data_IF_585466243625
#
_entry.id   IF_585466243625
#
_cell.length_a   1.000
_cell.length_b   1.000
_cell.length_c   1.000
_cell.angle_alpha   90.00
_cell.angle_beta   90.00
_cell.angle_gamma   90.00
#
_symmetry.space_group_name_H-M   'P 1'
#
loop_
_entity.id
_entity.type
_entity.pdbx_description
1 polymer ?
#
# COMPACT_ATOMS: atom_id res chain seq x y z
N UNK A 1 -6.11 -4.89 5.82
CA UNK A 1 -6.58 -5.77 4.14
C UNK A 1 -6.70 -5.13 3.50
N UNK A 2 -7.40 -5.79 1.83
CA UNK A 2 -7.75 -5.20 0.57
C UNK A 2 -8.75 -6.25 -0.01
N UNK A 3 -9.70 -5.66 -0.55
CA UNK A 3 -10.67 -6.39 -1.39
C UNK A 3 -10.09 -5.79 -2.82
N UNK A 4 -9.79 -7.01 -3.80
CA UNK A 4 -9.37 -6.87 -5.22
C UNK A 4 -10.50 -6.75 -5.98
N UNK A 5 -10.20 -6.19 -7.10
CA UNK A 5 -11.25 -5.83 -8.61
C UNK A 5 -10.23 -5.77 -9.40
N UNK A 6 -10.93 -6.56 -10.52
CA UNK A 6 -10.10 -6.68 -11.67
C UNK A 6 -10.31 -5.85 -12.46
N UNK A 7 -9.57 -5.31 -13.01
CA UNK A 7 -9.99 -3.88 -14.09
C UNK A 7 -8.46 -4.00 -15.58
N UNK A 8 -9.60 -3.63 -16.59
CA UNK A 8 -8.21 -3.18 -17.75
C UNK A 8 -7.70 -1.91 -18.12
N UNK A 9 -8.36 -0.80 -16.98
CA UNK A 9 -8.05 0.52 -17.04
C UNK A 9 -6.74 0.90 -16.05
N UNK A 10 -5.75 -0.30 -15.47
CA UNK A 10 -4.61 -0.02 -15.19
C UNK A 10 -3.73 -1.22 -15.92
N UNK A 11 -2.43 -0.43 -15.74
CA UNK A 11 -1.34 -1.03 -16.45
C UNK A 11 -1.12 -2.24 -15.80
N UNK A 12 -0.46 -3.88 -16.71
CA UNK A 12 -0.16 -5.01 -15.90
C UNK A 12 0.94 -4.80 -15.26
N UNK A 13 0.90 -5.65 -13.68
CA UNK A 13 1.92 -5.20 -13.29
C UNK A 13 2.01 -4.29 -12.16
N UNK A 14 0.92 -3.37 -12.41
CA UNK A 14 0.29 -2.29 -11.33
C UNK A 14 -1.12 -2.74 -10.30
N UNK A 15 -0.95 -2.14 -8.97
CA UNK A 15 -2.14 -2.21 -7.96
C UNK A 15 -2.42 -0.85 -7.99
N UNK A 16 -3.46 -0.43 -7.73
CA UNK A 16 -4.45 0.39 -7.09
C UNK A 16 -5.00 0.49 -5.57
N UNK A 17 -4.61 1.23 -5.05
CA UNK A 17 -5.17 1.23 -3.21
C UNK A 17 -5.37 2.56 -3.46
N UNK A 18 -6.30 3.22 -2.95
CA UNK A 18 -6.94 4.66 -2.55
C UNK A 18 -6.44 4.93 -1.10
N UNK A 19 -5.45 6.01 -0.83
CA UNK A 19 -5.20 6.42 0.38
C UNK A 19 -6.89 7.19 1.29
N UNK A 20 -6.27 7.26 2.58
CA UNK A 20 -7.64 7.66 3.53
C UNK A 20 -8.25 6.39 3.89
N UNK A 21 -8.08 5.56 4.54
CA UNK A 21 -8.58 4.10 5.19
C UNK A 21 -7.70 4.11 6.50
N UNK A 22 -8.83 4.23 7.45
CA UNK A 22 -8.50 4.40 8.59
C UNK A 22 -7.18 3.31 9.61
N UNK A 23 -6.07 3.56 9.27
CA UNK A 23 -5.68 2.68 10.28
C UNK A 23 -5.57 2.19 11.26
N UNK A 24 -6.16 0.58 11.71
CA UNK A 24 -6.06 -0.14 12.63
C UNK A 24 -5.61 -1.32 12.72
N UNK A 25 -4.25 -1.34 12.88
CA UNK A 25 -2.79 -2.43 13.23
C UNK A 25 -3.24 -3.48 14.08
N UNK A 26 -2.75 -4.48 13.37
CA UNK A 26 -3.24 -5.66 14.81
C UNK A 26 -1.77 -6.39 15.27
N UNK A 27 -1.85 -7.17 15.75
CA UNK A 27 -0.29 -7.17 16.91
C UNK A 27 0.57 -7.97 15.97
N UNK A 28 0.26 -8.39 14.63
CA UNK A 28 1.55 -8.86 13.53
C UNK A 28 1.67 -8.28 12.70
N UNK A 29 1.36 -6.56 12.90
CA UNK A 29 1.38 -5.53 12.28
C UNK A 29 0.97 -5.32 11.04
N UNK A 30 0.09 -6.00 10.64
CA UNK A 30 -1.14 -5.80 9.76
C UNK A 30 -2.15 -5.19 9.93
N UNK A 31 -2.18 -4.49 8.54
CA UNK A 31 -3.58 -3.00 9.23
C UNK A 31 -4.87 -3.81 8.61
N UNK A 32 -6.11 -3.56 9.43
CA UNK A 32 -6.90 -4.93 8.68
C UNK A 32 -7.83 -3.87 7.65
N UNK A 33 -7.54 -2.71 7.88
CA UNK A 33 -8.85 -1.52 6.94
C UNK A 33 -7.98 -0.95 5.54
N UNK A 34 -6.73 -1.72 5.26
CA UNK A 34 -6.15 -1.71 3.81
C UNK A 34 -5.61 0.17 3.92
N UNK A 35 -5.00 0.10 4.82
CA UNK A 35 -4.17 2.00 4.85
C UNK A 35 -3.13 1.09 3.77
N UNK A 36 -3.13 2.42 2.24
CA UNK A 36 -2.05 2.25 1.97
C UNK A 36 -0.67 2.39 1.98
N UNK A 37 -0.77 3.42 3.31
CA UNK A 37 0.29 4.18 3.25
C UNK A 37 1.36 3.11 4.61
N UNK A 38 0.98 2.37 5.14
CA UNK A 38 1.48 0.90 5.95
C UNK A 38 2.69 0.07 4.96
N UNK A 39 2.57 0.33 3.75
CA UNK A 39 3.62 -0.34 2.85
C UNK A 39 4.21 0.96 2.32
N UNK A 40 4.28 1.84 2.24
CA UNK A 40 4.89 3.33 1.83
C UNK A 40 6.61 3.32 2.64
N UNK A 41 7.47 3.81 1.98
CA UNK A 41 8.92 4.25 2.30
C UNK A 41 8.69 5.26 2.79
N UNK A 42 9.19 5.60 4.41
CA UNK A 42 9.06 7.15 4.69
C UNK A 42 10.59 7.79 4.45
N UNK A 43 10.85 7.81 3.38
CA UNK A 43 12.25 8.80 3.37
C UNK A 43 12.31 10.04 1.95
N UNK A 44 12.81 10.93 2.55
CA UNK A 44 13.03 12.46 1.49
C UNK A 44 13.47 11.92 0.03
N UNK A 45 12.71 12.67 -0.71
CA UNK A 45 13.22 12.71 -2.14
C UNK A 45 14.62 12.77 -2.68
N UNK A 46 15.34 13.80 -1.92
CA UNK A 46 16.67 13.65 -1.77
C UNK A 46 17.19 14.40 -0.63
N UNK A 47 18.45 14.63 -1.06
CA UNK A 47 19.24 15.86 0.22
C UNK A 47 18.56 17.24 0.26
N UNK A 48 18.46 17.28 -0.76
CA UNK A 48 17.48 18.97 -1.11
C UNK A 48 16.51 18.82 -1.23
N UNK A 49 15.50 18.76 -1.36
CA UNK A 49 14.27 18.50 -1.48
C UNK A 49 13.45 18.23 -0.20
N UNK A 50 14.04 16.83 0.61
CA UNK A 50 13.13 15.96 1.69
C UNK A 50 11.77 16.07 1.66
N UNK A 51 10.98 15.78 -0.15
CA UNK A 51 9.73 15.69 0.14
C UNK A 51 9.11 14.34 0.13
N UNK A 52 8.01 13.51 0.43
CA UNK A 52 7.71 12.63 0.40
C UNK A 52 7.89 11.49 -1.10
N UNK A 53 8.22 10.52 -0.94
CA UNK A 53 8.70 9.25 -1.46
C UNK A 53 7.49 8.17 -1.79
N UNK A 54 5.88 8.37 -1.07
CA UNK A 54 5.17 7.44 -0.88
C UNK A 54 4.65 6.54 -2.30
N UNK A 55 4.69 7.39 -2.94
CA UNK A 55 4.73 6.98 -4.28
C UNK A 55 5.11 5.85 -4.86
N UNK A 56 6.39 5.67 -4.07
CA UNK A 56 7.81 4.70 -4.87
C UNK A 56 7.33 3.62 -3.90
N UNK A 57 6.73 2.47 -4.36
CA UNK A 57 6.41 1.59 -3.38
C UNK A 57 6.64 0.05 -4.47
N UNK A 58 6.82 -0.80 -3.93
CA UNK A 58 6.82 -2.22 -4.76
C UNK A 58 5.92 -3.03 -3.45
N UNK A 59 5.35 -3.97 -3.92
CA UNK A 59 4.12 -4.82 -3.22
C UNK A 59 4.30 -5.94 -4.08
N UNK A 60 3.75 -7.26 -3.26
CA UNK A 60 3.29 -8.24 -3.54
C UNK A 60 2.03 -8.74 -3.52
N UNK A 61 1.13 -9.22 -4.27
CA UNK A 61 0.01 -9.35 -4.13
C UNK A 61 -0.68 -10.93 -3.58
N UNK A 62 -1.02 -11.23 -2.66
CA UNK A 62 -1.38 -12.81 -2.11
C UNK A 62 -3.02 -12.85 -1.81
N UNK A 63 -3.39 -13.84 -2.24
CA UNK A 63 -4.69 -14.27 -1.85
C UNK A 63 -4.52 -14.13 0.09
N UNK A 64 -5.25 -13.55 1.03
CA UNK A 64 -5.07 -13.82 1.80
C UNK A 64 -5.86 -15.27 2.31
N UNK A 65 -5.20 -16.28 2.92
CA UNK A 65 -5.65 -17.63 3.32
C UNK A 65 -6.20 -17.24 5.20
N UNK A 66 -7.26 -17.52 5.34
CA UNK A 66 -7.70 -17.93 6.48
C UNK A 66 -7.26 -18.97 7.25
N UNK A 67 -6.52 -18.70 8.35
CA UNK A 67 -6.31 -20.39 9.23
C UNK A 67 -8.47 -20.56 9.97
#
# INVERSE_FOLDING_TARGET
MARASVSTEIRQGVVSLSTGAWHDPQSDGTDRHGNPNVLTRDLGTSQLGQGSTAHTTLVEVSRVVDD
#
